data_IF_134953447438
#
_entry.id   IF_134953447438
#
_cell.length_a   1.000
_cell.length_b   1.000
_cell.length_c   1.000
_cell.angle_alpha   90.00
_cell.angle_beta   90.00
_cell.angle_gamma   90.00
#
_symmetry.space_group_name_H-M   'P 1'
#
loop_
_entity.id
_entity.type
_entity.pdbx_description
1 polymer ?
#
# COMPACT_ATOMS: atom_id res chain seq x y z
N UNK A 1 6.51 -14.20 21.40
CA UNK A 1 7.26 -15.97 20.79
C UNK A 1 6.69 -15.63 19.38
N UNK A 2 7.55 -16.39 19.18
CA UNK A 2 7.38 -16.86 17.28
C UNK A 2 6.63 -18.62 17.87
N UNK A 3 5.83 -18.99 16.26
CA UNK A 3 5.34 -19.89 16.72
C UNK A 3 6.60 -20.91 15.96
N UNK A 4 6.73 -21.69 17.38
CA UNK A 4 7.44 -22.73 17.52
C UNK A 4 6.25 -23.82 17.15
N UNK A 5 6.74 -24.14 15.91
CA UNK A 5 6.14 -25.89 15.77
C UNK A 5 5.87 -26.80 17.63
N UNK A 6 4.77 -27.00 17.93
CA UNK A 6 4.83 -27.37 18.55
C UNK A 6 5.75 -29.06 18.74
N UNK A 7 5.90 -29.61 20.02
CA UNK A 7 6.74 -31.20 20.34
C UNK A 7 5.91 -31.99 19.14
N UNK A 8 6.72 -32.72 17.83
CA UNK A 8 5.44 -33.53 17.55
C UNK A 8 4.83 -33.26 15.98
N UNK A 9 4.33 -31.44 16.12
CA UNK A 9 3.79 -31.20 14.85
C UNK A 9 4.96 -31.22 13.89
N UNK A 10 4.32 -31.37 12.63
CA UNK A 10 4.66 -31.29 11.85
C UNK A 10 5.45 -30.19 11.09
N UNK A 11 6.88 -29.77 11.19
CA UNK A 11 7.26 -27.97 10.20
C UNK A 11 6.36 -27.82 9.09
N UNK A 12 5.62 -28.59 8.18
CA UNK A 12 5.13 -28.58 7.40
C UNK A 12 3.58 -27.35 7.30
N UNK A 13 3.02 -27.92 8.61
CA UNK A 13 1.86 -27.20 9.19
C UNK A 13 2.29 -25.62 9.97
N UNK A 14 3.41 -25.13 9.99
CA UNK A 14 3.99 -24.06 10.44
C UNK A 14 5.28 -23.80 9.65
N UNK A 15 4.72 -23.49 7.78
CA UNK A 15 5.56 -22.63 7.02
C UNK A 15 5.14 -21.36 7.05
N UNK A 16 5.49 -20.76 7.79
CA UNK A 16 4.71 -19.45 7.96
C UNK A 16 5.55 -18.88 7.31
N UNK A 17 5.26 -17.47 6.37
CA UNK A 17 5.78 -16.50 5.81
C UNK A 17 6.95 -16.04 6.99
N UNK A 18 8.33 -15.49 6.62
CA UNK A 18 8.91 -14.53 7.66
C UNK A 18 8.80 -13.28 7.43
N UNK A 19 9.11 -12.58 8.80
CA UNK A 19 8.54 -11.22 8.63
C UNK A 19 9.70 -10.23 7.44
N UNK A 20 10.63 -11.12 7.15
CA UNK A 20 11.57 -10.35 6.58
C UNK A 20 10.71 -10.56 5.00
N UNK A 21 10.36 -11.23 4.75
CA UNK A 21 8.90 -11.44 3.25
C UNK A 21 7.95 -10.51 3.55
N UNK A 22 6.98 -10.15 4.54
CA UNK A 22 6.21 -9.65 4.68
C UNK A 22 6.88 -8.26 4.83
N UNK A 23 8.04 -7.28 5.10
CA UNK A 23 8.01 -6.53 5.40
C UNK A 23 9.18 -6.20 3.22
N UNK A 24 9.02 -7.25 2.70
CA UNK A 24 9.32 -7.05 1.29
C UNK A 24 8.28 -6.94 0.65
N UNK A 25 6.90 -7.36 0.96
CA UNK A 25 5.93 -6.79 -0.01
C UNK A 25 5.56 -6.00 0.69
N UNK A 26 5.47 -5.54 1.62
CA UNK A 26 5.49 -3.94 2.43
C UNK A 26 5.76 -3.00 1.55
N UNK A 27 7.03 -3.34 1.65
CA UNK A 27 7.64 -1.89 0.24
C UNK A 27 7.51 -2.44 -1.16
N UNK A 28 6.59 -3.13 -1.19
CA UNK A 28 5.82 -3.57 -2.84
C UNK A 28 6.66 -3.88 -3.31
N UNK A 29 7.95 -4.71 -2.98
CA UNK A 29 8.66 -6.21 -3.43
C UNK A 29 7.69 -7.16 -3.74
N UNK A 30 8.20 -8.25 -4.82
CA UNK A 30 7.21 -9.31 -5.23
C UNK A 30 8.30 -10.28 -4.63
N UNK A 31 9.16 -10.80 -3.27
CA UNK A 31 10.31 -11.84 -2.98
C UNK A 31 9.39 -12.97 -3.50
N UNK A 32 10.23 -13.84 -4.15
CA UNK A 32 10.32 -14.90 -4.17
C UNK A 32 10.53 -15.51 -2.63
N UNK A 33 9.49 -16.38 -1.86
CA UNK A 33 9.53 -17.01 -0.74
C UNK A 33 9.05 -18.53 -1.04
N UNK A 34 9.93 -19.53 -1.09
CA UNK A 34 9.62 -21.08 -0.96
C UNK A 34 10.92 -21.71 0.03
N UNK A 35 10.19 -22.74 0.56
CA UNK A 35 11.01 -23.79 1.14
C UNK A 35 11.57 -24.67 0.41
N UNK A 36 12.56 -24.78 0.04
CA UNK A 36 13.58 -25.71 -1.08
C UNK A 36 13.29 -27.02 -0.19
N UNK A 37 13.28 -27.38 1.14
CA UNK A 37 13.90 -28.59 2.42
C UNK A 37 12.55 -28.47 3.09
N UNK A 38 11.79 -29.79 3.06
CA UNK A 38 11.10 -29.94 4.31
C UNK A 38 11.69 -29.83 5.76
N UNK A 39 12.73 -29.88 5.91
CA UNK A 39 13.71 -29.28 7.24
C UNK A 39 14.38 -28.18 7.21
N UNK A 40 14.39 -27.59 6.13
CA UNK A 40 14.70 -25.84 5.98
C UNK A 40 14.44 -25.13 7.10
N UNK A 41 14.82 -24.50 7.83
CA UNK A 41 14.58 -23.45 9.19
C UNK A 41 14.53 -22.02 8.37
N UNK A 42 14.78 -21.93 7.03
CA UNK A 42 14.94 -20.83 6.04
C UNK A 42 13.90 -21.25 4.64
N UNK A 43 13.60 -19.81 4.50
CA UNK A 43 12.90 -19.95 3.24
C UNK A 43 13.86 -19.21 2.24
N UNK A 44 13.35 -19.59 1.12
CA UNK A 44 14.28 -18.97 -0.38
C UNK A 44 14.95 -17.44 0.13
N UNK A 45 13.56 -16.88 -0.09
CA UNK A 45 14.22 -15.03 0.24
C UNK A 45 15.53 -15.03 1.59
N UNK A 46 15.49 -15.67 2.72
CA UNK A 46 16.09 -15.63 3.69
C UNK A 46 17.72 -16.60 3.13
N UNK A 47 17.40 -17.64 2.90
CA UNK A 47 18.78 -17.81 2.39
C UNK A 47 19.78 -17.54 1.08
N UNK A 48 18.75 -17.19 0.31
CA UNK A 48 19.29 -15.70 -0.78
C UNK A 48 20.12 -14.95 -0.28
N UNK A 49 19.82 -14.31 0.58
CA UNK A 49 19.82 -13.12 1.77
C UNK A 49 20.95 -13.13 2.87
N UNK A 50 21.43 -14.79 3.02
CA UNK A 50 22.38 -15.59 3.88
C UNK A 50 22.01 -14.67 5.11
N UNK A 51 20.90 -14.13 5.91
CA UNK A 51 20.28 -14.16 6.97
C UNK A 51 19.12 -14.49 7.60
N UNK A 52 19.03 -14.60 8.82
CA UNK A 52 18.46 -15.28 9.59
C UNK A 52 17.13 -14.73 9.29
N UNK A 53 16.02 -16.07 9.13
CA UNK A 53 14.73 -15.78 9.23
C UNK A 53 13.71 -16.15 10.26
N UNK A 54 12.92 -14.45 10.69
CA UNK A 54 12.37 -14.26 11.77
C UNK A 54 10.71 -14.58 11.58
N UNK A 55 10.57 -15.59 12.52
CA UNK A 55 8.90 -15.88 12.63
C UNK A 55 8.02 -14.79 12.72
N UNK A 56 6.95 -14.83 12.17
CA UNK A 56 5.82 -14.12 12.55
C UNK A 56 5.29 -14.37 14.27
N UNK A 57 5.17 -13.16 14.52
CA UNK A 57 4.88 -13.75 16.29
C UNK A 57 3.46 -14.61 16.51
N UNK A 58 3.00 -15.21 17.25
CA UNK A 58 1.40 -15.65 17.46
C UNK A 58 0.37 -14.20 17.46
N UNK A 59 0.81 -13.34 18.34
CA UNK A 59 -0.21 -12.13 19.12
C UNK A 59 -0.41 -11.68 17.08
N UNK A 60 0.11 -12.03 16.19
CA UNK A 60 0.03 -11.21 15.03
C UNK A 60 -1.19 -12.35 13.62
N UNK A 61 -1.70 -12.93 14.98
CA UNK A 61 -2.55 -14.27 13.90
C UNK A 61 -3.76 -13.39 13.34
N UNK A 62 -4.49 -12.76 13.42
CA UNK A 62 -5.37 -11.79 13.05
C UNK A 62 -4.57 -11.65 11.95
N UNK A 63 -3.88 -10.23 11.69
CA UNK A 63 -3.52 -9.65 10.70
C UNK A 63 -2.34 -10.66 9.38
N UNK A 64 -2.01 -12.09 9.92
CA UNK A 64 -1.45 -12.64 9.49
C UNK A 64 -2.37 -13.49 8.50
N UNK A 65 -3.84 -13.71 8.70
CA UNK A 65 -4.60 -14.21 8.41
C UNK A 65 -5.19 -13.40 7.27
N UNK A 66 -5.73 -11.89 7.74
CA UNK A 66 -5.86 -11.04 6.39
C UNK A 66 -4.46 -11.15 5.29
N UNK A 67 -3.31 -11.09 5.47
CA UNK A 67 -1.88 -10.86 4.55
C UNK A 67 -2.25 -12.23 4.05
N UNK A 68 -2.34 -13.71 4.45
CA UNK A 68 -2.80 -14.64 3.62
C UNK A 68 -3.81 -14.45 2.92
N UNK A 69 -5.08 -13.91 3.07
CA UNK A 69 -6.04 -14.15 2.08
C UNK A 69 -5.89 -12.99 1.39
N UNK A 70 -5.47 -11.40 1.31
CA UNK A 70 -5.04 -10.74 0.39
C UNK A 70 -3.90 -11.35 -0.71
N UNK A 71 -2.75 -12.48 -0.13
CA UNK A 71 -1.57 -12.95 -1.19
C UNK A 71 -2.78 -13.94 -1.70
N UNK A 72 -3.38 -14.86 -1.23
CA UNK A 72 -4.03 -16.38 -2.16
C UNK A 72 -5.14 -15.44 -3.18
N UNK A 73 -5.56 -14.43 -3.14
CA UNK A 73 -6.16 -13.77 -4.16
C UNK A 73 -5.35 -13.04 -5.12
N UNK A 74 -4.51 -12.98 -4.94
CA UNK A 74 -3.27 -12.27 -5.78
C UNK A 74 -2.34 -13.25 -6.60
N UNK A 75 -2.26 -14.52 -5.91
CA UNK A 75 -1.93 -15.60 -6.20
C UNK A 75 -2.80 -16.58 -7.46
N UNK A 76 -4.36 -16.65 -7.27
CA UNK A 76 -5.12 -16.92 -7.89
C UNK A 76 -5.22 -15.91 -9.11
N UNK A 77 -5.27 -14.43 -8.88
CA UNK A 77 -5.53 -14.01 -10.25
C UNK A 77 -4.50 -14.20 -11.60
N UNK A 78 -5.24 -14.19 -12.90
CA UNK A 78 -4.35 -14.08 -13.73
C UNK A 78 -3.93 -13.08 -14.20
N UNK A 79 -5.27 -12.04 -14.54
CA UNK A 79 -5.44 -10.65 -15.23
C UNK A 79 -4.55 -10.14 -14.19
N UNK A 80 -3.49 -9.45 -15.38
CA UNK A 80 -2.55 -8.82 -14.73
C UNK A 80 -2.87 -7.08 -14.56
N UNK A 81 -4.07 -6.54 -15.07
CA UNK A 81 -4.18 -5.22 -14.58
C UNK A 81 -4.69 -5.59 -13.36
N UNK A 82 -5.69 -6.59 -13.12
CA UNK A 82 -6.47 -6.83 -11.62
C UNK A 82 -5.67 -7.37 -10.37
N UNK A 83 -4.41 -8.03 -10.95
CA UNK A 83 -3.11 -8.64 -9.90
C UNK A 83 -2.33 -7.31 -9.71
N UNK A 84 -2.13 -6.41 -10.22
CA UNK A 84 -1.94 -5.01 -10.20
C UNK A 84 -2.52 -4.82 -8.88
N UNK A 85 -3.69 -4.47 -8.65
CA UNK A 85 -4.41 -4.00 -7.87
C UNK A 85 -4.81 -4.91 -7.05
N UNK A 86 -4.90 -5.98 -6.89
CA UNK A 86 -5.00 -6.60 -5.67
C UNK A 86 -3.51 -6.92 -4.57
N UNK A 87 -2.72 -6.60 -5.93
CA UNK A 87 -0.98 -6.41 -4.94
C UNK A 87 -0.67 -4.90 -4.41
N UNK A 88 -1.98 -4.23 -4.81
CA UNK A 88 -1.83 -3.09 -3.29
C UNK A 88 -2.31 -3.43 -2.26
N UNK A 89 -3.46 -4.66 -2.25
CA UNK A 89 -3.87 -4.79 -0.80
C UNK A 89 -3.18 -5.63 -0.31
N UNK A 90 -2.47 -6.71 -0.71
CA UNK A 90 -1.49 -7.21 -0.45
C UNK A 90 -0.30 -6.23 0.07
N UNK A 91 0.23 -5.23 -0.46
CA UNK A 91 1.10 -4.36 0.10
C UNK A 91 0.45 -3.72 1.56
N UNK A 92 -0.73 -3.40 1.87
CA UNK A 92 -0.98 -2.87 2.57
C UNK A 92 -1.32 -3.25 4.08
N UNK A 93 -1.85 -4.86 3.22
CA UNK A 93 -2.13 -6.02 4.65
C UNK A 93 -0.55 -6.39 5.23
N UNK A 94 0.28 -6.61 4.23
CA UNK A 94 1.87 -6.34 4.72
C UNK A 94 2.14 -5.47 5.45
N UNK A 95 1.84 -4.47 5.75
CA UNK A 95 1.94 -3.31 6.24
C UNK A 95 1.68 -3.32 7.38
N UNK A 96 0.01 -3.15 7.26
CA UNK A 96 -0.51 -3.34 8.81
C UNK A 96 0.44 -4.39 9.60
N UNK A 97 0.46 -5.83 9.12
CA UNK A 97 1.26 -6.80 9.89
C UNK A 97 2.36 -6.36 10.00
N UNK A 98 3.81 -5.50 9.55
CA UNK A 98 5.05 -5.44 9.89
C UNK A 98 4.55 -4.10 10.82
N UNK A 99 3.77 -3.45 10.78
CA UNK A 99 3.76 -2.22 11.73
C UNK A 99 3.05 -2.68 12.95
N UNK A 100 2.11 -3.83 13.58
CA UNK A 100 1.81 -4.20 14.63
C UNK A 100 2.81 -5.35 15.04
N UNK A 101 3.93 -5.44 14.60
CA UNK A 101 5.01 -6.44 15.24
C UNK A 101 6.32 -5.50 15.06
N UNK A 102 6.35 -4.47 14.85
CA UNK A 102 7.53 -3.71 15.30
C UNK A 102 7.18 -2.70 16.50
N UNK A 103 5.66 -2.15 16.44
CA UNK A 103 5.26 -1.61 17.72
C UNK A 103 4.72 -2.48 19.42
N UNK A 104 5.03 -3.79 19.06
CA UNK A 104 4.77 -4.82 20.06
C UNK A 104 6.80 -5.19 20.56
N UNK A 105 7.38 -5.22 19.09
CA UNK A 105 8.71 -5.44 19.79
C UNK A 105 9.72 -3.77 20.35
N UNK A 106 8.85 -2.71 20.10
CA UNK A 106 9.57 -1.58 20.45
C UNK A 106 9.13 -1.83 22.15
N UNK A 107 8.19 -2.29 22.42
CA UNK A 107 7.52 -2.58 23.83
C UNK A 107 8.25 -3.75 24.28
N UNK A 108 9.43 -4.46 23.43
CA UNK A 108 10.09 -5.65 24.25
C UNK A 108 11.63 -5.18 24.34
N UNK A 109 11.96 -3.66 23.50
CA UNK A 109 12.82 -3.94 23.67
C UNK A 109 13.62 -3.01 24.55
N UNK A 110 13.06 -3.11 25.88
CA UNK A 110 14.14 -2.14 26.90
C UNK A 110 13.34 -1.03 27.15
N UNK A 111 12.51 -0.44 26.65
CA UNK A 111 12.40 1.23 26.93
C UNK A 111 10.90 0.81 27.55
N UNK A 112 11.25 2.27 28.39
CA UNK A 112 10.50 2.20 29.39
C UNK A 112 9.11 3.04 28.71
N UNK A 113 7.85 2.25 29.38
CA UNK A 113 6.48 3.05 29.19
C UNK A 113 6.55 4.21 28.37
N UNK A 114 7.19 5.12 29.38
CA UNK A 114 6.87 7.10 28.68
C UNK A 114 7.86 6.92 27.37
N UNK A 115 8.51 6.36 27.28
CA UNK A 115 9.76 6.36 26.32
C UNK A 115 8.93 6.24 24.97
N UNK A 116 8.00 4.58 24.83
CA UNK A 116 7.26 4.50 24.40
C UNK A 116 6.05 5.23 23.31
N UNK A 117 5.40 5.90 24.74
CA UNK A 117 4.27 7.47 24.42
C UNK A 117 4.99 8.27 23.90
N UNK A 118 6.30 8.65 24.26
CA UNK A 118 6.61 9.91 23.91
C UNK A 118 6.90 9.46 22.06
N UNK A 119 7.89 8.25 21.68
CA UNK A 119 7.97 7.67 20.12
C UNK A 119 6.26 7.79 19.59
N UNK A 120 5.10 7.49 20.05
CA UNK A 120 4.23 6.77 19.61
C UNK A 120 3.77 8.49 19.42
N UNK A 121 3.84 9.38 20.60
CA UNK A 121 3.19 10.93 20.26
C UNK A 121 4.21 11.47 19.21
N UNK A 122 5.05 11.63 19.22
CA UNK A 122 6.01 12.07 17.79
C UNK A 122 5.91 11.89 16.70
N UNK A 123 5.12 10.13 16.41
CA UNK A 123 4.63 9.72 15.40
C UNK A 123 3.61 10.24 14.88
N UNK A 124 2.41 10.53 16.20
CA UNK A 124 1.11 10.81 15.66
C UNK A 124 0.86 12.29 15.05
N UNK A 125 1.87 13.22 15.72
CA UNK A 125 1.98 14.56 15.29
C UNK A 125 2.13 14.46 14.03
N UNK A 126 3.37 13.73 13.51
CA UNK A 126 3.88 13.78 11.92
C UNK A 126 2.42 13.00 10.67
N UNK A 127 1.69 12.52 11.50
CA UNK A 127 0.69 11.58 10.56
C UNK A 127 -0.07 12.52 10.81
N UNK A 128 -0.49 13.59 11.56
CA UNK A 128 -1.86 14.96 11.79
C UNK A 128 -1.02 15.53 10.95
N UNK A 129 -0.06 16.04 10.65
CA UNK A 129 0.76 17.39 9.51
C UNK A 129 0.18 16.09 8.35
N UNK A 130 0.77 15.21 8.02
CA UNK A 130 0.65 14.50 7.19
C UNK A 130 -1.23 14.82 6.20
N UNK A 131 -1.97 14.38 7.52
CA UNK A 131 -3.19 14.57 7.06
C UNK A 131 -3.85 15.79 6.84
N UNK A 132 -3.02 17.48 7.90
CA UNK A 132 -3.45 18.36 7.01
C UNK A 132 -3.17 18.88 6.07
N UNK A 133 -1.76 18.35 5.48
CA UNK A 133 -1.05 18.26 3.86
C UNK A 133 -2.14 18.07 2.84
N UNK A 134 -2.45 16.68 2.91
CA UNK A 134 -3.03 15.72 2.40
C UNK A 134 -4.71 16.86 2.17
N UNK A 135 -5.37 17.11 3.24
CA UNK A 135 -6.55 18.16 3.01
C UNK A 135 -6.30 19.55 2.60
N UNK A 136 -5.10 19.72 2.41
CA UNK A 136 -4.57 20.88 2.05
C UNK A 136 -4.77 21.02 0.26
N UNK A 137 -4.30 20.06 -0.10
CA UNK A 137 -4.02 19.78 -1.20
C UNK A 137 -5.54 19.54 -2.17
N UNK A 138 -6.29 18.34 -1.50
CA UNK A 138 -7.89 18.23 -1.58
C UNK A 138 -8.17 19.31 -2.07
N UNK A 139 -8.39 20.67 -1.17
CA UNK A 139 -9.18 22.17 -1.28
C UNK A 139 -8.90 22.85 -2.17
N UNK A 140 -7.11 22.98 -2.79
CA UNK A 140 -6.40 22.82 -3.55
C UNK A 140 -7.41 22.64 -5.22
N UNK A 141 -7.11 21.20 -5.19
CA UNK A 141 -7.65 20.85 -6.23
C UNK A 141 -8.85 20.91 -6.47
N UNK A 142 -9.89 20.84 -5.48
CA UNK A 142 -11.31 21.02 -5.90
C UNK A 142 -11.34 22.93 -6.23
N UNK A 143 -10.59 23.22 -5.78
CA UNK A 143 -10.84 25.18 -6.23
C UNK A 143 -10.06 25.16 -7.70
N UNK A 144 -8.91 24.86 -8.00
CA UNK A 144 -8.52 24.49 -9.27
C UNK A 144 -9.91 23.98 -10.56
N UNK A 145 -10.50 22.43 -9.92
CA UNK A 145 -11.55 22.03 -10.81
C UNK A 145 -12.70 23.20 -11.60
N UNK A 146 -12.88 23.75 -10.09
CA UNK A 146 -13.73 25.23 -10.18
C UNK A 146 -13.63 25.99 -11.05
N UNK A 147 -12.45 26.42 -10.71
CA UNK A 147 -11.56 27.76 -11.71
C UNK A 147 -11.80 27.20 -13.44
N UNK A 148 -11.50 25.82 -13.59
CA UNK A 148 -11.26 25.20 -15.02
C UNK A 148 -12.41 24.94 -15.80
N UNK A 149 -13.37 24.85 -14.84
CA UNK A 149 -15.16 24.61 -15.29
C UNK A 149 -15.61 26.13 -15.63
N UNK A 150 -15.28 27.09 -14.80
CA UNK A 150 -15.42 28.64 -15.34
C UNK A 150 -14.97 29.17 -16.92
N UNK A 151 -13.47 28.95 -16.79
CA UNK A 151 -12.71 29.04 -17.87
C UNK A 151 -13.31 28.58 -19.12
N UNK A 152 -13.23 27.16 -19.10
CA UNK A 152 -14.33 26.61 -20.30
C UNK A 152 -15.30 27.20 -20.74
N UNK A 153 -16.53 27.69 -19.58
CA UNK A 153 -17.26 27.69 -19.87
C UNK A 153 -17.45 29.02 -20.95
N UNK A 154 -16.54 30.16 -20.14
CA UNK A 154 -16.19 31.85 -20.94
C UNK A 154 -15.04 31.62 -22.42
N UNK A 155 -14.87 30.50 -22.31
CA UNK A 155 -13.95 29.90 -23.73
C UNK A 155 -15.14 30.20 -24.89
N UNK A 156 -16.02 28.92 -24.51
CA UNK A 156 -17.04 28.20 -25.02
C UNK A 156 -18.22 29.71 -25.51
N UNK A 157 -18.70 30.59 -24.36
CA UNK A 157 -18.91 31.78 -24.88
C UNK A 157 -18.46 32.60 -25.93
N UNK A 158 -17.14 32.76 -25.80
CA UNK A 158 -16.35 33.78 -26.28
C UNK A 158 -16.26 33.05 -28.04
N UNK A 159 -16.62 32.20 -28.11
CA UNK A 159 -15.92 30.79 -29.44
C UNK A 159 -17.75 31.20 -29.92
N UNK A 160 -18.75 30.98 -29.38
CA UNK A 160 -19.94 31.40 -29.94
C UNK A 160 -20.04 32.57 -30.21
N UNK A 161 -19.80 34.00 -29.71
CA UNK A 161 -19.65 35.16 -30.04
C UNK A 161 -19.20 35.83 -31.44
N UNK A 162 -17.92 34.60 -31.58
CA UNK A 162 -17.48 34.33 -33.14
C UNK A 162 -17.31 34.48 -34.59
N UNK A 163 -18.53 33.80 -34.44
CA UNK A 163 -19.11 33.15 -35.14
C UNK A 163 -20.73 33.32 -36.06
N UNK A 164 -20.88 34.71 -35.28
CA UNK A 164 -21.92 35.11 -36.18
C UNK A 164 -21.97 36.36 -36.79
N UNK A 165 -20.63 36.84 -37.01
CA UNK A 165 -20.31 37.67 -37.82
C UNK A 165 -19.43 37.48 -38.91
N UNK A 166 -19.55 36.11 -39.67
CA UNK A 166 -19.05 35.64 -40.96
C UNK A 166 -20.00 34.89 -41.86
N UNK A 167 -21.19 35.70 -41.48
CA UNK A 167 -22.68 34.89 -42.69
C UNK A 167 -23.34 35.85 -43.32
N UNK A 168 -22.51 37.26 -43.82
CA UNK A 168 -23.22 38.29 -44.18
C UNK A 168 -22.44 38.78 -45.50
N UNK A 169 -21.32 37.84 -45.97
CA UNK A 169 -20.66 38.32 -46.67
C UNK A 169 -20.53 37.45 -48.33
N UNK A 170 -21.72 36.81 -48.78
CA UNK A 170 -20.99 36.40 -50.55
C UNK A 170 -22.53 35.59 -50.66
N UNK A 171 -23.19 36.85 -51.05
CA UNK A 171 -24.55 36.95 -52.58
C UNK A 171 -24.01 37.87 -53.08
N UNK A 172 -23.88 38.03 -54.59
CA UNK A 172 -24.23 38.54 -56.04
C UNK A 172 -22.84 39.07 -56.53
N UNK A 173 -22.41 38.19 -57.57
CA UNK A 173 -21.81 38.57 -58.60
C UNK A 173 -22.00 37.80 -59.87
N UNK A 174 -23.22 37.56 -60.12
CA UNK A 174 -23.72 37.14 -61.08
C UNK A 174 -24.35 37.75 -62.26
N UNK A 175 -23.97 38.51 -63.20
CA UNK A 175 -24.39 39.27 -64.82
C UNK A 175 -22.93 39.68 -65.23
#
# INVERSE_FOLDING_TARGET
MPIRAPPGALLEAFRVHCLRVVRAFACGKKPVYSFEKASSSKCTYCTKGNEKCNPIPDYCSDEYAAFMNALDAWNKEDNEAEKADIFTVVKSEAKVLSDVVKVTQAGETGLSVPELLLANHGRLGSLEDSVKKVGQAIKQSETRKVLNARRRKAIAFQTLSYSDEEDEGNESMEL
#
